data_IF_760922371044
#
_entry.id   IF_760922371044
#
_cell.length_a   1.000
_cell.length_b   1.000
_cell.length_c   1.000
_cell.angle_alpha   90.00
_cell.angle_beta   90.00
_cell.angle_gamma   90.00
#
_symmetry.space_group_name_H-M   'P 1'
#
loop_
_entity.id
_entity.type
_entity.pdbx_description
1 polymer ?
#
# COMPACT_ATOMS: atom_id res chain seq x y z
N UNK A 1 1.17 -11.92 -0.86
CA UNK A 1 -0.29 -10.63 -1.26
C UNK A 1 -0.54 -10.27 -0.01
N UNK A 2 -1.20 -8.78 -0.53
CA UNK A 2 -1.35 -7.91 0.90
C UNK A 2 -2.44 -7.10 0.55
N UNK A 3 -3.70 -7.27 1.35
CA UNK A 3 -5.12 -6.53 0.98
C UNK A 3 -5.81 -5.81 2.00
N UNK A 4 -6.46 -4.69 1.61
CA UNK A 4 -7.20 -3.80 2.17
C UNK A 4 -8.25 -3.31 1.58
N UNK A 5 -9.81 -3.59 2.55
CA UNK A 5 -10.58 -3.23 2.53
C UNK A 5 -11.49 -4.41 1.17
N UNK A 6 -10.63 -5.41 0.61
CA UNK A 6 -11.19 -6.10 -0.84
C UNK A 6 -10.49 -5.96 -1.91
N UNK A 7 -9.66 -4.82 -1.48
CA UNK A 7 -8.91 -4.78 -2.77
C UNK A 7 -7.34 -5.06 -2.48
N UNK A 8 -6.67 -5.62 -3.43
CA UNK A 8 -4.87 -5.91 -3.58
C UNK A 8 -4.31 -4.95 -3.73
N UNK A 9 -3.63 -4.40 -2.38
CA UNK A 9 -2.91 -3.07 -2.03
C UNK A 9 -1.48 -3.06 -3.00
N UNK A 10 -1.48 -4.75 -2.96
CA UNK A 10 0.46 -4.95 -3.03
C UNK A 10 0.43 -6.37 -3.69
N UNK A 11 1.51 -6.79 -4.18
CA UNK A 11 1.61 -8.47 -4.39
C UNK A 11 2.94 -8.45 -4.89
N UNK A 12 3.55 -9.65 -3.78
CA UNK A 12 4.53 -10.07 -4.66
C UNK A 12 5.79 -11.07 -3.59
N UNK A 13 6.98 -11.07 -3.72
CA UNK A 13 7.48 -12.34 -2.29
C UNK A 13 7.44 -11.95 -1.52
N UNK A 14 7.46 -12.71 -0.32
CA UNK A 14 7.89 -12.40 1.28
C UNK A 14 9.25 -11.56 0.94
N UNK A 15 10.18 -11.27 0.35
CA UNK A 15 11.16 -11.04 0.61
C UNK A 15 11.07 -9.29 -0.15
N UNK A 16 10.01 -9.37 -0.84
CA UNK A 16 9.83 -8.05 -2.28
C UNK A 16 8.86 -7.00 -0.70
N UNK A 17 8.21 -8.09 -0.04
CA UNK A 17 6.86 -7.22 0.74
C UNK A 17 7.74 -7.01 2.52
N UNK A 18 8.52 -7.78 3.14
CA UNK A 18 8.87 -7.18 4.10
C UNK A 18 10.25 -6.23 3.98
N UNK A 19 11.51 -6.44 2.98
CA UNK A 19 12.02 -5.50 2.66
C UNK A 19 11.98 -4.56 2.12
N UNK A 20 11.02 -4.58 1.00
CA UNK A 20 10.95 -2.82 -0.03
C UNK A 20 9.19 -2.99 0.05
N UNK A 21 8.65 -3.20 0.80
CA UNK A 21 7.06 -2.57 0.83
C UNK A 21 6.78 -1.11 0.51
N UNK A 22 5.89 -1.41 -0.69
CA UNK A 22 6.15 -0.08 -1.33
C UNK A 22 4.55 0.84 -1.37
N UNK A 23 3.06 -0.14 -1.23
CA UNK A 23 2.31 0.56 -0.57
C UNK A 23 2.21 1.51 0.88
N UNK A 24 1.92 2.41 1.24
CA UNK A 24 1.80 3.45 2.91
C UNK A 24 1.14 1.94 3.51
N UNK A 25 0.43 1.32 3.22
CA UNK A 25 -0.83 0.61 4.38
C UNK A 25 0.49 -0.92 4.36
N UNK A 26 0.69 -1.40 3.40
CA UNK A 26 1.93 -2.12 3.58
C UNK A 26 3.30 -1.93 4.79
N UNK A 27 3.90 -0.82 4.13
CA UNK A 27 4.58 -0.20 5.17
C UNK A 27 4.00 -0.12 6.53
N UNK A 28 3.22 0.62 7.16
CA UNK A 28 2.47 0.61 8.20
C UNK A 28 2.22 -0.88 8.70
N UNK A 29 1.73 -1.84 8.42
CA UNK A 29 1.58 -2.90 8.65
C UNK A 29 2.80 -3.75 9.14
N UNK A 30 4.52 -3.23 8.42
CA UNK A 30 5.38 -4.09 9.01
C UNK A 30 5.48 -3.04 9.89
N UNK A 31 5.55 -1.64 9.85
CA UNK A 31 6.02 -1.40 11.29
C UNK A 31 5.26 -1.46 12.64
N UNK A 32 3.90 -1.80 12.46
CA UNK A 32 3.37 -2.79 13.44
C UNK A 32 3.62 -3.78 14.17
N UNK A 33 4.81 -4.33 13.41
CA UNK A 33 5.24 -5.61 14.13
C UNK A 33 6.20 -5.31 15.20
N UNK A 34 5.98 -6.24 16.21
CA UNK A 34 7.12 -6.41 17.31
C UNK A 34 8.46 -6.95 16.41
N UNK A 35 9.65 -6.03 17.05
CA UNK A 35 10.91 -6.42 16.22
C UNK A 35 11.37 -7.60 17.72
N UNK A 36 12.01 -8.48 17.30
CA UNK A 36 12.83 -9.83 18.52
C UNK A 36 14.17 -8.72 18.64
N UNK A 37 13.81 -8.82 20.07
CA UNK A 37 15.46 -8.32 20.83
C UNK A 37 15.26 -6.54 20.69
N UNK A 38 13.58 -5.92 20.57
CA UNK A 38 13.61 -4.67 20.60
C UNK A 38 12.54 -4.63 21.84
N UNK A 39 13.03 -3.95 23.08
CA UNK A 39 11.70 -3.41 23.84
C UNK A 39 11.40 -2.08 23.28
N UNK A 40 10.30 -1.53 22.93
CA UNK A 40 8.96 -0.76 22.45
C UNK A 40 8.03 -0.79 23.20
N UNK A 41 7.99 0.53 24.02
CA UNK A 41 6.58 0.96 24.68
C UNK A 41 5.72 0.90 24.33
N UNK A 42 5.20 0.88 22.82
CA UNK A 42 4.09 1.16 21.85
C UNK A 42 4.60 1.08 20.62
N UNK A 43 3.89 -0.51 20.33
CA UNK A 43 3.73 -0.34 18.84
C UNK A 43 3.00 0.53 17.39
N UNK A 44 3.81 1.17 16.60
CA UNK A 44 2.89 2.17 15.85
C UNK A 44 1.69 1.01 15.14
N UNK A 45 0.63 1.57 15.29
CA UNK A 45 -0.44 1.68 14.73
C UNK A 45 -0.86 2.52 13.56
N UNK A 46 -1.52 2.18 12.65
CA UNK A 46 -2.09 3.17 11.39
C UNK A 46 -3.21 3.75 11.71
N UNK A 47 -3.06 4.88 12.10
CA UNK A 47 -4.31 5.64 12.17
C UNK A 47 -5.45 5.92 11.70
N UNK A 48 -6.27 6.05 12.55
CA UNK A 48 -8.27 6.05 11.83
C UNK A 48 -8.36 4.77 11.84
N UNK A 49 -10.01 4.75 11.52
CA UNK A 49 -10.79 3.58 11.10
C UNK A 49 -10.78 3.20 9.95
N UNK A 50 -11.10 2.09 9.53
CA UNK A 50 -11.37 0.95 8.29
C UNK A 50 -12.15 1.50 7.77
N UNK A 51 -12.71 1.84 6.45
CA UNK A 51 -13.75 2.13 6.00
C UNK A 51 -14.66 1.17 5.78
N UNK A 52 -15.98 1.48 5.56
CA UNK A 52 -16.85 0.48 5.43
C UNK A 52 -17.14 0.38 3.63
N UNK A 53 -16.48 -0.98 3.22
CA UNK A 53 -16.79 -1.24 1.56
C UNK A 53 -18.04 -1.81 1.08
N UNK A 54 -19.02 -1.30 1.82
CA UNK A 54 -20.30 -1.61 1.27
C UNK A 54 -20.35 -0.25 0.53
N UNK A 55 -20.90 -0.17 -0.93
CA UNK A 55 -21.14 1.25 -1.89
C UNK A 55 -19.99 2.13 -1.86
N UNK A 56 -18.88 2.03 -1.72
CA UNK A 56 -17.45 2.33 -1.38
C UNK A 56 -17.50 2.96 -2.88
N UNK A 57 -17.44 4.36 -3.24
CA UNK A 57 -16.93 4.82 -4.27
C UNK A 57 -15.67 4.28 -4.82
N UNK A 58 -15.12 4.20 -6.00
CA UNK A 58 -13.95 3.51 -6.91
C UNK A 58 -13.10 4.28 -6.85
N UNK A 59 -12.63 5.02 -5.20
CA UNK A 59 -11.04 5.92 -5.24
C UNK A 59 -9.86 5.04 -4.15
N UNK A 60 -9.08 5.47 -3.91
CA UNK A 60 -8.39 4.78 -3.42
C UNK A 60 -8.84 4.26 -1.77
N UNK A 61 -9.19 3.31 -1.59
CA UNK A 61 -9.88 2.70 0.05
C UNK A 61 -8.69 3.01 1.12
N UNK A 62 -7.45 3.43 0.80
CA UNK A 62 -6.72 4.01 1.87
C UNK A 62 -6.85 5.07 2.34
N UNK A 63 -7.14 6.21 1.38
CA UNK A 63 -6.76 7.75 1.31
C UNK A 63 -7.18 8.27 2.15
N UNK A 64 -7.77 7.83 3.37
CA UNK A 64 -8.07 8.63 4.62
C UNK A 64 -7.17 8.40 5.72
N UNK A 65 -6.70 7.18 5.73
CA UNK A 65 -5.64 7.31 6.49
C UNK A 65 -4.00 6.85 5.93
N UNK A 66 -4.01 7.56 4.51
CA UNK A 66 -2.78 7.22 4.02
C UNK A 66 -2.04 9.06 4.40
N UNK A 67 -0.89 8.52 4.71
CA UNK A 67 0.21 9.66 5.25
C UNK A 67 0.78 10.45 3.99
N UNK A 68 0.85 9.72 3.18
CA UNK A 68 1.34 10.20 1.20
C UNK A 68 0.05 10.05 0.60
N UNK A 69 -1.20 10.48 1.52
CA UNK A 69 -2.14 10.59 0.16
C UNK A 69 -1.81 11.96 -1.12
N UNK A 70 -2.21 11.95 -2.30
CA UNK A 70 -1.90 12.51 -3.41
C UNK A 70 -3.62 13.21 -3.62
N UNK A 71 -3.72 14.13 -4.48
CA UNK A 71 -5.13 14.43 -5.09
C UNK A 71 -5.96 13.54 -6.01
N UNK A 72 -4.54 12.71 -6.96
CA UNK A 72 -5.37 11.36 -7.41
C UNK A 72 -6.17 10.68 -6.92
N UNK A 73 -5.48 10.25 -5.24
CA UNK A 73 -6.28 9.23 -4.49
C UNK A 73 -8.05 9.16 -4.49
N UNK A 74 -8.44 10.60 -4.63
CA UNK A 74 -9.69 11.06 -4.78
C UNK A 74 -10.13 10.21 -5.70
N UNK A 75 -9.63 10.41 -7.17
CA UNK A 75 -10.37 9.98 -8.54
C UNK A 75 -10.49 8.30 -8.64
N UNK A 76 -10.06 7.88 -9.89
CA UNK A 76 -10.83 6.07 -9.88
C UNK A 76 -9.71 5.61 -8.42
N UNK A 77 -9.43 4.21 -8.52
CA UNK A 77 -9.52 3.24 -7.81
C UNK A 77 -7.70 3.05 -8.60
N UNK A 78 -6.23 3.54 -8.03
CA UNK A 78 -5.06 3.10 -8.83
C UNK A 78 -4.99 1.52 -9.06
N UNK A 79 -5.02 1.75 -10.97
CA UNK A 79 -4.16 0.14 -11.49
C UNK A 79 -2.94 -0.13 -10.76
N UNK A 80 -3.25 -1.22 -10.79
CA UNK A 80 -1.50 -2.46 -10.61
C UNK A 80 -0.24 -2.11 -11.83
N UNK A 81 0.35 -1.54 -10.80
CA UNK A 81 1.46 -1.11 -11.68
C UNK A 81 2.67 -1.91 -11.33
N UNK A 82 3.58 -2.39 -12.22
CA UNK A 82 4.44 -3.38 -11.91
C UNK A 82 5.85 -2.55 -11.73
N UNK A 83 6.33 -3.02 -10.28
CA UNK A 83 7.59 -2.37 -9.87
C UNK A 83 9.01 -3.16 -10.29
N UNK A 84 8.64 -4.86 -9.91
CA UNK A 84 9.20 -5.50 -10.98
C UNK A 84 8.66 -6.77 -11.82
N UNK A 85 9.75 -8.34 -11.86
CA UNK A 85 9.12 -9.30 -12.15
C UNK A 85 7.98 -9.86 -11.06
N UNK A 86 8.14 -9.80 -9.78
CA UNK A 86 7.81 -10.30 -9.08
C UNK A 86 6.79 -9.15 -8.04
N UNK A 87 7.03 -8.12 -8.08
CA UNK A 87 6.47 -6.54 -7.26
C UNK A 87 5.22 -6.34 -7.85
N UNK A 88 4.35 -5.76 -7.79
CA UNK A 88 3.15 -5.29 -7.86
C UNK A 88 3.06 -4.25 -6.95
N UNK A 89 2.16 -3.05 -6.92
CA UNK A 89 1.62 -2.35 -6.56
C UNK A 89 0.39 -1.10 -6.62
N UNK A 90 -0.57 -1.02 -5.91
CA UNK A 90 -2.23 -0.75 -6.48
C UNK A 90 -1.70 0.99 -5.65
N UNK A 91 -0.82 2.01 -6.14
CA UNK A 91 -1.12 3.06 -5.62
C UNK A 91 -0.52 4.31 -6.63
N UNK A 92 -1.06 5.42 -6.50
CA UNK A 92 -0.50 6.91 -7.14
C UNK A 92 1.04 7.30 -6.98
N UNK A 93 1.29 6.82 -6.15
CA UNK A 93 2.98 7.35 -5.92
C UNK A 93 4.00 6.29 -7.23
N UNK A 94 3.27 5.29 -7.51
CA UNK A 94 4.08 5.26 -8.31
C UNK A 94 3.86 4.76 -9.80
N UNK A 95 2.89 5.66 -10.26
CA UNK A 95 2.19 5.64 -11.64
C UNK A 95 3.30 5.99 -12.27
N UNK A 96 3.74 7.08 -12.80
CA UNK A 96 5.27 7.15 -13.10
C UNK A 96 6.33 6.21 -13.34
N UNK A 97 6.75 5.00 -12.98
CA UNK A 97 7.45 4.04 -12.87
C UNK A 97 7.19 3.01 -13.62
N UNK A 98 5.58 2.68 -13.72
CA UNK A 98 5.12 1.97 -15.09
C UNK A 98 5.43 3.05 -16.72
N UNK A 99 5.29 4.00 -16.59
CA UNK A 99 5.56 4.57 -17.72
C UNK A 99 7.38 4.39 -17.97
N UNK A 100 8.25 4.69 -17.23
CA UNK A 100 9.01 4.07 -17.36
C UNK A 100 9.75 2.58 -17.90
N UNK A 101 8.77 1.86 -17.02
CA UNK A 101 9.15 0.04 -17.04
C UNK A 101 8.83 -0.16 -18.47
N UNK A 102 7.60 0.82 -18.95
CA UNK A 102 7.08 -0.10 -20.76
C UNK A 102 7.40 0.60 -21.41
N UNK A 103 8.54 1.54 -21.28
CA UNK A 103 9.44 2.02 -22.59
C UNK A 103 10.32 1.63 -23.00
N UNK A 104 10.82 0.64 -23.08
CA UNK A 104 12.08 -0.61 -23.56
C UNK A 104 11.31 -1.80 -24.28
#
# INVERSE_FOLDING_TARGET
MVMYAGKVVEKGTANDIFKNAKHPYTIGLMESKPVINKDVDRLYSIPGKVPNPINMPDYCYFKDRCEKCVAACSGHYPKEIKLSDTHYVSCYLYVDEEVKNNGK
#
